data_IF_157722792634
#
_entry.id   IF_157722792634
#
_cell.length_a   1.000
_cell.length_b   1.000
_cell.length_c   1.000
_cell.angle_alpha   90.00
_cell.angle_beta   90.00
_cell.angle_gamma   90.00
#
_symmetry.space_group_name_H-M   'P 1'
#
loop_
_entity.id
_entity.type
_entity.pdbx_description
1 polymer ?
#
# COMPACT_ATOMS: atom_id res chain seq x y z
N UNK A 1 13.07 -17.21 -21.97
CA UNK A 1 12.76 -16.22 -22.01
C UNK A 1 11.83 -16.49 -20.14
N UNK A 2 10.67 -17.07 -20.17
CA UNK A 2 10.08 -17.42 -18.76
C UNK A 2 11.16 -18.01 -17.85
N UNK A 3 12.26 -18.99 -17.58
CA UNK A 3 13.00 -19.33 -17.17
C UNK A 3 13.77 -18.40 -16.69
N UNK A 4 14.24 -17.41 -17.41
CA UNK A 4 15.48 -16.21 -16.48
C UNK A 4 14.58 -15.21 -15.57
N UNK A 5 13.21 -15.24 -16.11
CA UNK A 5 12.64 -14.04 -15.41
C UNK A 5 11.99 -14.64 -13.92
N UNK A 6 11.61 -16.27 -13.67
CA UNK A 6 11.52 -17.05 -12.64
C UNK A 6 13.29 -17.18 -11.04
N UNK A 7 13.90 -17.37 -12.27
CA UNK A 7 15.06 -16.95 -11.46
C UNK A 7 15.73 -15.66 -11.02
N UNK A 8 15.19 -14.38 -11.56
CA UNK A 8 14.91 -13.26 -10.68
C UNK A 8 14.07 -13.18 -9.85
N UNK A 9 13.01 -13.81 -10.21
CA UNK A 9 11.74 -13.18 -8.86
C UNK A 9 12.45 -13.78 -8.20
N UNK A 10 13.34 -15.40 -8.56
CA UNK A 10 13.57 -16.13 -6.70
C UNK A 10 14.54 -15.45 -6.23
N UNK A 11 15.68 -14.73 -7.15
CA UNK A 11 17.01 -14.10 -6.30
C UNK A 11 16.16 -13.02 -5.55
N UNK A 12 15.40 -12.35 -6.16
CA UNK A 12 14.35 -11.28 -5.46
C UNK A 12 13.69 -11.73 -3.66
N UNK A 13 13.29 -12.66 -4.34
CA UNK A 13 12.71 -13.29 -3.40
C UNK A 13 13.65 -13.81 -2.15
N UNK A 14 14.82 -14.06 -2.29
CA UNK A 14 15.79 -14.41 -1.48
C UNK A 14 16.72 -13.37 -0.96
N UNK A 15 16.37 -12.31 -1.50
CA UNK A 15 16.89 -10.88 -1.12
C UNK A 15 15.93 -10.43 0.36
N UNK A 16 14.77 -11.09 -0.02
CA UNK A 16 13.45 -10.34 0.90
C UNK A 16 13.73 -11.49 1.93
N UNK A 17 14.42 -12.44 1.83
CA UNK A 17 14.18 -13.71 2.81
C UNK A 17 15.33 -13.06 4.03
N UNK A 18 16.22 -12.63 3.50
CA UNK A 18 17.12 -11.97 4.47
C UNK A 18 17.42 -10.34 4.52
N UNK A 19 16.06 -9.11 4.88
CA UNK A 19 16.50 -8.19 5.25
C UNK A 19 16.19 -7.84 6.44
N UNK A 20 16.22 -9.01 7.18
CA UNK A 20 16.67 -8.50 8.97
C UNK A 20 18.12 -8.91 9.28
N UNK A 21 18.56 -9.83 8.62
CA UNK A 21 20.16 -10.02 8.35
C UNK A 21 20.81 -8.93 7.82
N UNK A 22 20.81 -8.14 6.84
CA UNK A 22 21.42 -6.88 5.90
C UNK A 22 21.55 -6.10 6.68
N UNK A 23 21.92 -4.95 6.25
CA UNK A 23 22.17 -3.62 6.73
C UNK A 23 21.10 -2.96 5.58
N UNK A 24 20.23 -1.44 5.94
CA UNK A 24 19.15 -1.01 4.80
C UNK A 24 20.15 -0.73 3.36
N UNK A 25 21.25 -0.31 3.40
CA UNK A 25 22.09 0.17 2.51
C UNK A 25 22.41 -0.89 1.86
N UNK A 26 22.83 -2.09 2.46
CA UNK A 26 23.21 -3.59 1.81
C UNK A 26 22.02 -3.96 0.93
N UNK A 27 20.77 -3.90 1.62
CA UNK A 27 19.44 -4.36 1.08
C UNK A 27 19.32 -3.24 -0.37
N UNK A 28 19.46 -1.78 -0.30
CA UNK A 28 19.44 -0.88 -1.26
C UNK A 28 20.33 -1.06 -2.64
N UNK A 29 21.76 -1.56 -2.44
CA UNK A 29 22.45 -1.82 -3.14
C UNK A 29 22.60 -3.27 -4.03
N UNK A 30 21.83 -4.13 -2.97
CA UNK A 30 21.07 -5.64 -3.88
C UNK A 30 20.12 -5.90 -4.87
N UNK A 31 19.46 -4.62 -4.27
CA UNK A 31 18.17 -4.27 -5.10
C UNK A 31 18.18 -3.76 -6.60
N UNK A 32 19.28 -2.21 -6.06
CA UNK A 32 19.11 -1.78 -7.09
C UNK A 32 20.54 -2.62 -8.25
N UNK A 33 21.03 -4.14 -8.41
CA UNK A 33 22.32 -4.95 -8.53
C UNK A 33 21.16 -5.80 -9.27
N UNK A 34 20.11 -6.13 -8.59
CA UNK A 34 18.97 -7.29 -9.51
C UNK A 34 18.20 -6.39 -10.51
N UNK A 35 18.07 -5.17 -10.32
CA UNK A 35 17.02 -4.64 -11.29
C UNK A 35 17.88 -3.81 -12.26
N UNK A 36 19.35 -3.80 -12.37
CA UNK A 36 19.74 -3.65 -13.54
C UNK A 36 19.78 -4.78 -14.49
N UNK A 37 19.92 -5.85 -14.39
CA UNK A 37 19.69 -7.01 -14.65
C UNK A 37 18.07 -6.99 -15.56
N UNK A 38 17.11 -5.96 -15.07
CA UNK A 38 16.04 -5.70 -16.03
C UNK A 38 16.21 -4.73 -16.93
N UNK A 39 14.90 -4.81 -17.87
CA UNK A 39 15.36 -3.16 -18.44
C UNK A 39 14.96 -1.84 -17.70
N UNK A 40 15.10 -0.89 -17.73
CA UNK A 40 15.09 0.40 -17.01
C UNK A 40 13.84 0.47 -16.57
N UNK A 41 12.66 0.45 -17.21
CA UNK A 41 11.39 0.39 -17.43
C UNK A 41 10.45 -0.51 -16.65
N UNK A 42 11.26 -1.62 -16.37
CA UNK A 42 10.81 -2.92 -15.78
C UNK A 42 10.02 -2.44 -14.47
N UNK A 43 8.43 -2.57 -14.01
CA UNK A 43 7.93 -1.71 -13.11
C UNK A 43 7.68 -2.93 -12.26
N UNK A 44 8.32 -4.20 -12.33
CA UNK A 44 8.44 -4.80 -11.23
C UNK A 44 9.99 -4.46 -10.57
N UNK A 45 11.07 -4.45 -11.74
CA UNK A 45 12.45 -3.84 -10.75
C UNK A 45 12.16 -2.34 -10.35
N UNK A 46 11.77 -1.51 -11.05
CA UNK A 46 11.28 -0.10 -10.28
C UNK A 46 10.60 -0.36 -8.70
N UNK A 47 9.58 -1.51 -8.86
CA UNK A 47 8.74 -1.44 -7.32
C UNK A 47 9.58 -2.52 -6.64
N UNK A 48 10.42 -3.23 -6.68
CA UNK A 48 11.27 -3.50 -5.94
C UNK A 48 12.79 -2.50 -4.73
N UNK A 49 13.20 -1.72 -6.16
CA UNK A 49 13.90 -1.00 -6.29
C UNK A 49 13.00 0.32 -4.69
N UNK A 50 11.98 0.42 -5.20
CA UNK A 50 11.25 1.51 -4.61
C UNK A 50 10.78 0.79 -2.82
N UNK A 51 10.88 -0.35 -2.97
CA UNK A 51 10.28 -0.97 -1.80
C UNK A 51 11.58 -1.27 -0.68
N UNK A 52 12.37 -1.58 -1.34
CA UNK A 52 14.15 -1.44 -0.37
C UNK A 52 14.20 -0.25 -0.32
N UNK A 53 13.86 0.68 -0.99
CA UNK A 53 14.36 2.25 -0.04
C UNK A 53 13.38 2.75 0.93
N UNK A 54 11.91 2.28 0.78
CA UNK A 54 11.21 2.91 1.86
C UNK A 54 11.61 1.75 3.07
N UNK A 55 12.25 0.32 2.83
CA UNK A 55 12.26 -0.30 4.25
C UNK A 55 13.62 0.03 4.88
N UNK A 56 14.32 0.69 3.80
CA UNK A 56 15.80 1.73 4.72
C UNK A 56 15.69 3.07 5.05
N UNK A 57 14.21 3.73 5.52
CA UNK A 57 13.73 4.83 4.98
C UNK A 57 13.91 5.87 4.31
N UNK A 58 14.51 5.73 3.19
CA UNK A 58 14.81 6.64 1.76
C UNK A 58 13.38 7.15 1.63
N UNK A 59 12.08 7.27 2.35
CA UNK A 59 11.15 7.89 1.68
C UNK A 59 11.00 8.38 0.19
N UNK A 60 11.61 9.46 0.19
CA UNK A 60 12.08 10.54 -0.75
C UNK A 60 12.56 10.04 -2.12
N UNK A 61 13.30 9.24 -1.97
CA UNK A 61 13.61 8.25 -2.91
C UNK A 61 13.13 7.11 -3.65
N UNK A 62 12.08 6.61 -2.59
CA UNK A 62 11.34 5.29 -2.90
C UNK A 62 10.20 5.54 -3.59
N UNK A 63 9.56 7.28 -3.10
CA UNK A 63 8.63 7.92 -4.05
C UNK A 63 8.37 7.90 -5.45
N UNK A 64 9.39 8.71 -6.39
CA UNK A 64 9.64 8.64 -7.77
C UNK A 64 9.72 7.34 -8.39
N UNK A 65 10.06 6.36 -7.49
CA UNK A 65 10.37 4.29 -8.16
C UNK A 65 8.81 3.87 -7.94
N UNK A 66 7.85 3.99 -6.99
CA UNK A 66 6.71 3.41 -6.94
C UNK A 66 6.13 4.45 -8.25
N UNK A 67 6.06 5.91 -8.11
CA UNK A 67 4.94 6.21 -9.35
C UNK A 67 5.44 6.02 -10.62
N UNK A 68 6.86 5.33 -10.66
CA UNK A 68 7.20 5.32 -11.68
C UNK A 68 7.20 3.64 -12.42
N UNK A 69 6.65 2.59 -11.37
CA UNK A 69 6.02 1.42 -11.35
C UNK A 69 4.76 1.60 -11.50
N UNK A 70 4.26 2.24 -11.36
CA UNK A 70 2.38 2.64 -10.94
C UNK A 70 1.90 3.36 -12.26
N UNK A 71 2.68 4.22 -12.99
CA UNK A 71 2.37 4.60 -14.36
C UNK A 71 2.26 3.19 -15.35
N UNK A 72 2.94 2.03 -15.10
CA UNK A 72 2.83 0.81 -16.16
C UNK A 72 1.75 0.14 -16.01
N UNK A 73 1.53 -0.79 -16.85
CA UNK A 73 0.15 -1.30 -17.21
C UNK A 73 0.46 -2.74 -17.27
N UNK A 74 1.56 -3.03 -17.08
CA UNK A 74 2.24 -4.50 -16.80
C UNK A 74 2.28 -4.83 -15.38
N UNK A 75 2.07 -3.96 -14.37
CA UNK A 75 2.04 -4.36 -12.99
C UNK A 75 1.01 -5.90 -12.62
N UNK A 76 0.92 -6.58 -12.04
CA UNK A 76 0.20 -7.89 -11.71
C UNK A 76 -1.22 -6.89 -10.63
N UNK A 77 -1.70 -7.24 -10.61
CA UNK A 77 -3.26 -6.66 -9.56
C UNK A 77 -2.55 -6.86 -8.20
N UNK A 78 -1.93 -7.49 -7.73
CA UNK A 78 -1.34 -7.93 -6.34
C UNK A 78 -0.08 -6.86 -6.10
N UNK A 79 0.77 -6.70 -7.16
CA UNK A 79 2.01 -5.99 -7.17
C UNK A 79 1.38 -4.25 -6.89
N UNK A 80 0.07 -4.13 -7.81
CA UNK A 80 -0.10 -2.98 -8.05
C UNK A 80 -0.92 -2.45 -6.92
N UNK A 81 -1.52 -3.38 -5.70
CA UNK A 81 -1.94 -3.00 -4.68
C UNK A 81 -1.02 -2.52 -3.81
N UNK A 82 0.25 -3.36 -3.60
CA UNK A 82 1.40 -3.16 -2.82
C UNK A 82 1.73 -2.04 -3.02
N UNK A 83 2.24 -1.64 -4.34
CA UNK A 83 2.64 -0.58 -4.75
C UNK A 83 1.73 0.72 -4.01
N UNK A 84 0.84 0.63 -4.19
CA UNK A 84 -0.40 1.53 -3.86
C UNK A 84 -0.09 1.82 -2.62
N UNK A 85 -0.49 0.90 -1.60
CA UNK A 85 -0.40 0.85 -0.02
C UNK A 85 0.99 1.40 0.03
N UNK A 86 2.02 1.06 -0.77
CA UNK A 86 3.23 1.49 -0.04
C UNK A 86 3.98 3.00 -0.51
N UNK A 87 3.54 3.66 -1.59
CA UNK A 87 3.53 4.63 -1.84
C UNK A 87 2.29 5.62 -1.31
N UNK A 88 1.60 5.14 -1.01
CA UNK A 88 0.29 5.88 -0.07
C UNK A 88 1.13 5.84 1.56
N UNK A 89 1.95 5.25 2.00
CA UNK A 89 2.29 5.17 3.34
C UNK A 89 3.51 6.30 3.17
N UNK A 90 4.23 6.05 2.15
CA UNK A 90 5.78 7.24 1.63
C UNK A 90 4.98 8.13 1.61
N UNK A 91 4.12 8.56 1.30
CA UNK A 91 3.26 10.07 1.17
C UNK A 91 2.93 10.34 2.15
N UNK A 92 2.40 9.84 2.76
CA UNK A 92 1.73 10.23 4.50
C UNK A 92 3.06 10.59 5.20
N UNK A 93 4.18 9.78 5.25
CA UNK A 93 5.47 10.11 6.24
C UNK A 93 6.12 11.38 5.49
N UNK A 94 5.71 11.66 4.25
CA UNK A 94 6.41 12.81 3.57
C UNK A 94 5.33 14.26 3.69
N UNK A 95 4.68 13.66 4.30
CA UNK A 95 3.54 15.03 4.63
C UNK A 95 2.17 15.52 3.38
N UNK A 96 2.01 14.76 2.26
CA UNK A 96 1.80 14.93 1.23
C UNK A 96 0.34 14.07 1.44
N UNK A 97 -0.37 14.36 2.50
CA UNK A 97 -1.26 13.43 3.03
C UNK A 97 -2.75 13.35 2.10
N UNK A 98 -3.29 14.73 1.14
CA UNK A 98 -4.04 14.40 0.47
C UNK A 98 -3.91 13.42 -0.84
N UNK A 99 -2.87 13.65 -1.25
CA UNK A 99 -2.17 12.31 -2.43
C UNK A 99 -2.10 11.11 -1.88
N UNK A 100 -2.02 11.13 -0.88
CA UNK A 100 -2.02 9.64 0.15
C UNK A 100 -3.07 9.07 0.11
N UNK A 101 -4.39 9.87 0.28
CA UNK A 101 -5.66 9.72 0.50
C UNK A 101 -6.29 9.13 -0.91
N UNK A 102 -6.35 10.04 -1.72
CA UNK A 102 -6.46 10.17 -3.41
C UNK A 102 -5.78 8.77 -3.95
N UNK A 103 -4.83 8.65 -3.59
CA UNK A 103 -4.12 7.23 -4.68
C UNK A 103 -4.53 6.15 -3.41
N UNK A 104 -4.98 6.20 -2.33
CA UNK A 104 -5.06 4.57 -1.52
C UNK A 104 -6.70 4.60 -2.35
N UNK A 105 -7.79 5.85 -1.81
CA UNK A 105 -8.94 5.36 -2.31
C UNK A 105 -9.25 5.23 -3.61
N UNK A 106 -8.11 5.54 -5.23
CA UNK A 106 -8.51 4.87 -5.89
C UNK A 106 -7.82 3.10 -5.80
N UNK A 107 -7.55 2.95 -5.16
CA UNK A 107 -6.75 1.49 -5.24
C UNK A 107 -7.82 0.67 -4.82
N UNK A 108 -8.39 1.58 -4.04
CA UNK A 108 -9.90 0.97 -3.03
C UNK A 108 -11.21 0.51 -4.47
N UNK A 109 -11.25 1.79 -5.44
CA UNK A 109 -12.14 2.07 -6.59
C UNK A 109 -11.85 0.48 -7.37
N UNK A 110 -10.11 -0.04 -7.75
CA UNK A 110 -10.14 -0.71 -8.38
C UNK A 110 -10.72 -2.55 -8.05
N UNK A 111 -10.86 -2.63 -6.84
CA UNK A 111 -11.54 -3.91 -5.95
C UNK A 111 -12.50 -3.70 -6.34
N UNK A 112 -13.56 -2.72 -6.64
CA UNK A 112 -14.69 -3.05 -7.39
C UNK A 112 -14.85 -3.90 -8.50
N UNK A 113 -14.12 -3.76 -9.03
CA UNK A 113 -13.91 -5.00 -10.62
C UNK A 113 -13.71 -6.31 -10.17
N UNK A 114 -14.58 -7.05 -9.95
CA UNK A 114 -14.32 -8.68 -9.93
C UNK A 114 -13.10 -9.24 -10.68
N UNK A 115 -12.67 -8.54 -11.62
CA UNK A 115 -11.63 -9.01 -12.45
C UNK A 115 -9.94 -8.79 -11.81
N UNK A 116 -10.11 -8.27 -11.13
CA UNK A 116 -9.03 -7.13 -10.58
C UNK A 116 -8.71 -8.08 -9.56
N UNK A 117 -9.98 -9.39 -8.49
CA UNK A 117 -9.64 -9.42 -7.17
C UNK A 117 -9.57 -8.54 -6.19
N UNK A 118 -8.94 -9.03 -4.71
CA UNK A 118 -9.84 -8.52 -3.44
C UNK A 118 -8.42 -8.46 -2.89
N UNK A 119 -7.44 -9.18 -3.18
CA UNK A 119 -6.05 -9.25 -2.50
C UNK A 119 -5.42 -7.80 -1.67
N UNK A 120 -5.06 -7.98 -0.66
CA UNK A 120 -4.73 -6.80 0.24
C UNK A 120 -6.27 -5.43 0.83
N UNK A 121 -6.99 -6.39 0.59
CA UNK A 121 -8.82 -5.06 0.26
C UNK A 121 -8.63 -4.26 1.68
N UNK A 122 -8.45 -5.28 2.88
CA UNK A 122 -8.12 -5.05 4.14
C UNK A 122 -7.18 -4.05 4.78
N UNK A 123 -5.61 -4.23 3.78
CA UNK A 123 -4.62 -4.09 4.12
C UNK A 123 -4.65 -2.39 3.65
N UNK A 124 -5.43 -1.93 2.12
CA UNK A 124 -5.49 -1.07 2.00
C UNK A 124 -6.57 -0.36 2.58
N UNK A 125 -7.86 -0.52 2.87
CA UNK A 125 -8.88 0.14 4.21
C UNK A 125 -7.68 0.65 5.25
N UNK A 126 -6.78 -0.38 6.16
CA UNK A 126 -6.32 -0.29 7.30
C UNK A 126 -5.27 0.92 6.86
N UNK A 127 -4.30 1.32 5.57
CA UNK A 127 -4.03 2.35 5.20
C UNK A 127 -4.51 3.80 5.07
N UNK A 128 -5.27 3.31 4.52
CA UNK A 128 -6.48 4.75 4.32
C UNK A 128 -6.65 5.59 5.69
N UNK A 129 -7.37 4.41 6.47
CA UNK A 129 -7.46 4.47 7.94
C UNK A 129 -6.46 5.52 8.88
N UNK A 130 -4.99 5.06 8.56
CA UNK A 130 -3.73 5.65 9.10
C UNK A 130 -3.67 7.23 8.46
N UNK A 131 -4.15 7.17 7.21
CA UNK A 131 -3.99 8.91 6.61
C UNK A 131 -4.97 9.69 6.95
N UNK A 132 -6.32 8.91 6.82
CA UNK A 132 -7.34 9.98 7.64
C UNK A 132 -7.14 10.09 9.58
N UNK A 133 -6.34 9.50 10.09
CA UNK A 133 -5.72 10.07 11.74
C UNK A 133 -4.93 10.88 11.62
N UNK A 134 -4.00 10.57 10.38
CA UNK A 134 -3.22 12.17 10.46
C UNK A 134 -3.58 13.14 9.89
N UNK A 135 -4.78 12.96 9.75
CA UNK A 135 -5.41 14.44 8.79
C UNK A 135 -6.24 14.83 9.80
N UNK A 136 -6.28 14.35 11.29
CA UNK A 136 -6.96 14.75 12.12
C UNK A 136 -8.29 14.37 12.06
N UNK A 137 -8.77 13.14 10.59
CA UNK A 137 -10.24 12.60 10.84
C UNK A 137 -10.26 11.16 12.03
N UNK A 138 -10.02 11.48 13.21
CA UNK A 138 -9.99 10.19 13.63
C UNK A 138 -11.26 9.40 13.94
N UNK A 139 -12.04 10.16 13.76
CA UNK A 139 -13.87 9.25 13.44
C UNK A 139 -13.50 8.40 12.29
N UNK A 140 -13.63 9.05 11.72
CA UNK A 140 -13.58 8.68 10.12
C UNK A 140 -12.75 7.07 10.13
N UNK A 141 -11.59 7.48 10.65
CA UNK A 141 -10.05 6.44 10.69
C UNK A 141 -10.71 5.31 11.45
N UNK A 142 -11.52 5.89 12.74
CA UNK A 142 -11.90 4.69 13.62
C UNK A 142 -12.82 3.69 13.20
N UNK A 143 -13.73 4.50 12.66
CA UNK A 143 -15.19 3.63 11.84
C UNK A 143 -14.53 3.01 10.92
N UNK A 144 -13.98 3.61 9.52
CA UNK A 144 -12.65 2.59 8.66
C UNK A 144 -12.33 1.71 9.15
N UNK A 145 -11.62 1.36 10.75
CA UNK A 145 -10.77 0.39 10.94
C UNK A 145 -11.77 -0.52 11.48
N UNK A 146 -12.70 -0.12 12.59
CA UNK A 146 -13.48 -1.30 13.22
C UNK A 146 -14.43 -1.59 11.98
N UNK A 147 -14.62 -1.34 11.24
CA UNK A 147 -15.52 -1.89 9.99
C UNK A 147 -14.56 -2.74 9.01
N UNK A 148 -13.58 -2.70 8.85
CA UNK A 148 -12.77 -3.48 8.56
C UNK A 148 -12.24 -4.93 9.29
N UNK A 149 -11.98 -4.51 10.58
CA UNK A 149 -11.73 -5.35 11.79
C UNK A 149 -13.16 -6.30 11.95
N UNK A 150 -14.44 -5.67 11.83
CA UNK A 150 -15.50 -6.77 11.90
C UNK A 150 -15.68 -7.95 11.31
N UNK A 151 -15.06 -8.29 10.17
CA UNK A 151 -14.99 -9.43 9.74
C UNK A 151 -14.25 -10.67 10.44
N UNK A 152 -13.41 -10.27 11.07
CA UNK A 152 -12.23 -10.99 11.48
C UNK A 152 -12.40 -11.44 12.94
N UNK A 153 -13.82 -10.67 13.46
CA UNK A 153 -14.09 -11.10 14.93
C UNK A 153 -14.60 -12.59 14.96
N UNK A 154 -14.51 -13.07 15.87
CA UNK A 154 -14.73 -14.35 16.30
C UNK A 154 -16.41 -14.43 16.99
N UNK A 155 -16.78 -13.11 17.44
CA UNK A 155 -18.40 -12.61 17.87
C UNK A 155 -18.47 -11.01 17.69
N UNK A 156 -19.44 -10.65 18.05
CA UNK A 156 -20.29 -9.25 18.07
C UNK A 156 -19.74 -8.39 16.52
N UNK A 157 -19.31 -9.16 15.47
CA UNK A 157 -19.26 -8.85 14.12
C UNK A 157 -20.10 -7.79 13.85
N UNK A 158 -21.36 -8.19 13.61
CA UNK A 158 -22.68 -6.96 13.46
C UNK A 158 -22.73 -6.13 13.98
N UNK A 159 -22.49 -6.08 15.61
CA UNK A 159 -22.65 -5.19 16.58
C UNK A 159 -21.65 -3.79 16.33
N UNK A 160 -20.24 -4.16 15.90
CA UNK A 160 -19.09 -3.56 15.57
C UNK A 160 -19.26 -2.59 14.58
N UNK A 161 -19.56 -3.87 13.50
CA UNK A 161 -19.47 -3.21 12.13
C UNK A 161 -21.18 -1.53 12.18
N UNK A 162 -21.98 -1.95 12.76
CA UNK A 162 -23.66 -1.24 12.88
C UNK A 162 -23.04 -0.23 13.82
N UNK A 163 -22.05 0.00 14.59
CA UNK A 163 -22.09 1.03 15.77
C UNK A 163 -20.78 1.87 14.74
N UNK A 164 -19.90 1.31 14.23
CA UNK A 164 -19.51 2.75 13.46
C UNK A 164 -19.95 2.87 12.07
N UNK A 165 -20.91 2.01 11.80
CA UNK A 165 -21.72 2.93 10.64
C UNK A 165 -22.57 4.08 11.32
N UNK A 166 -23.19 3.79 12.69
CA UNK A 166 -24.10 5.20 12.88
C UNK A 166 -23.33 6.14 13.65
N UNK A 167 -22.04 5.76 13.99
CA UNK A 167 -21.00 6.92 14.57
C UNK A 167 -20.55 7.89 13.20
N UNK A 168 -19.94 7.05 12.38
CA UNK A 168 -20.13 7.55 10.67
C UNK A 168 -21.27 8.37 10.44
N UNK A 169 -22.22 8.20 10.41
CA UNK A 169 -24.01 8.64 9.82
C UNK A 169 -23.77 10.18 10.85
N UNK A 170 -23.33 9.99 12.00
CA UNK A 170 -23.80 11.11 13.11
C UNK A 170 -22.55 12.16 12.49
N UNK A 171 -21.46 12.35 12.34
CA UNK A 171 -20.44 12.40 12.29
C UNK A 171 -20.68 13.39 10.78
N UNK A 172 -20.66 12.72 10.26
CA UNK A 172 -21.38 13.43 8.97
C UNK A 172 -22.92 14.43 8.68
N UNK A 173 -23.72 14.40 9.57
CA UNK A 173 -24.45 15.38 10.23
C UNK A 173 -23.99 16.57 11.04
N UNK A 174 -23.38 16.15 11.56
CA UNK A 174 -22.55 17.79 12.06
C UNK A 174 -21.68 18.31 11.36
N UNK A 175 -21.34 17.70 10.36
CA UNK A 175 -19.72 18.68 8.85
C UNK A 175 -20.98 19.34 8.52
N UNK A 176 -22.17 18.34 8.13
CA UNK A 176 -23.41 19.57 7.11
C UNK A 176 -24.00 20.89 7.75
N UNK A 177 -23.42 20.86 9.23
CA UNK A 177 -24.75 21.98 9.90
C UNK A 177 -23.66 22.93 10.07
N UNK A 178 -21.98 22.68 10.01
CA UNK A 178 -21.00 24.15 10.25
C UNK A 178 -20.66 24.57 9.41
#
# INVERSE_FOLDING_TARGET
MNDVFKDWEARVAALWRQVDAITPEQLVAQADALAAERPVDDPVALFERACARDTAGLEAEAEPLYRAALASERLDPYRQARASIQLGSTLRLLGQLEESESLVSAQLQRYEDAAYGNALYDETRATLALTYLVQGRAVEAACLALTTLAPHLSRYNRSVAGNAAEILKSTALESSWS
#
